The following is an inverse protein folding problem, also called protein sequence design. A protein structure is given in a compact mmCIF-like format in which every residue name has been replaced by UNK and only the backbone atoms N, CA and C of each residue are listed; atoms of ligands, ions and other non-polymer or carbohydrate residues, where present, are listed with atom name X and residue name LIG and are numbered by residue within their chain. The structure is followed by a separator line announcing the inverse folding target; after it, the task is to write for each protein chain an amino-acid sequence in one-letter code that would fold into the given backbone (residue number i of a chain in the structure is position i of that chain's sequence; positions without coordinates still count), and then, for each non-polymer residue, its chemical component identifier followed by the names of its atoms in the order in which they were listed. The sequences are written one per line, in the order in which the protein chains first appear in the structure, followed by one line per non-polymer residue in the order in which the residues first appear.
data_IF_754673575362
#
_entry.id   IF_754673575362
#
_cell.length_a   1.000
_cell.length_b   1.000
_cell.length_c   1.000
_cell.angle_alpha   90.00
_cell.angle_beta   90.00
_cell.angle_gamma   90.00
#
_symmetry.space_group_name_H-M   'P 1'
#
loop_
_entity.id
_entity.type
_entity.pdbx_description
1 polymer ?
#
# COMPACT_ATOMS: atom_id res chain seq x y z
N UNK A 1 33.90 2.06 9.13
CA UNK A 1 33.90 0.58 10.26
C UNK A 1 32.67 1.09 11.59
N UNK A 2 31.24 0.62 11.47
CA UNK A 2 30.33 0.56 11.70
C UNK A 2 28.86 0.40 11.60
N UNK A 3 29.06 -1.03 11.01
CA UNK A 3 27.81 -1.44 10.46
C UNK A 3 27.20 -3.65 10.58
N UNK A 4 27.51 -3.45 12.02
CA UNK A 4 27.44 -4.78 12.73
C UNK A 4 26.32 -5.02 13.95
N UNK A 5 25.67 -4.43 14.23
CA UNK A 5 25.33 -4.56 15.82
C UNK A 5 23.56 -4.62 15.81
N UNK A 6 22.34 -4.88 14.67
CA UNK A 6 21.03 -4.91 15.07
C UNK A 6 20.29 -5.83 14.14
N UNK A 7 21.08 -7.17 13.91
CA UNK A 7 20.65 -8.73 13.55
C UNK A 7 20.98 -9.53 14.84
N UNK A 8 21.17 -9.74 15.97
CA UNK A 8 21.20 -10.74 17.05
C UNK A 8 20.14 -10.28 18.38
N UNK A 9 18.84 -11.26 18.25
CA UNK A 9 18.51 -12.13 19.14
C UNK A 9 16.85 -11.85 18.84
N UNK A 10 16.39 -12.52 17.63
CA UNK A 10 14.79 -12.79 17.77
C UNK A 10 15.01 -14.46 18.18
N UNK A 11 14.80 -14.91 19.60
CA UNK A 11 14.84 -16.44 19.91
C UNK A 11 14.19 -17.41 19.21
N UNK A 12 15.27 -18.26 18.72
CA UNK A 12 15.00 -19.90 17.68
C UNK A 12 14.01 -19.98 18.19
N UNK A 13 13.28 -20.17 19.57
CA UNK A 13 12.26 -21.30 20.02
C UNK A 13 11.01 -20.69 19.47
N UNK A 14 10.74 -19.80 18.95
CA UNK A 14 9.69 -19.36 18.75
C UNK A 14 9.26 -19.43 16.85
N UNK A 15 10.00 -20.19 16.08
CA UNK A 15 9.98 -20.91 14.82
C UNK A 15 9.87 -22.28 14.80
N UNK A 16 9.21 -22.82 16.34
CA UNK A 16 9.06 -24.21 15.87
C UNK A 16 7.51 -24.25 15.47
N UNK A 17 7.55 -25.61 14.35
CA UNK A 17 7.03 -25.39 13.07
C UNK A 17 5.12 -25.14 12.84
N UNK A 18 4.18 -24.57 12.94
CA UNK A 18 2.79 -24.88 12.26
C UNK A 18 2.65 -25.18 11.22
N UNK A 19 3.93 -26.21 10.51
CA UNK A 19 3.76 -27.14 9.25
C UNK A 19 2.92 -28.40 9.38
N UNK A 20 2.36 -28.75 10.94
CA UNK A 20 1.07 -30.09 10.67
C UNK A 20 0.19 -29.59 10.88
N UNK A 21 -0.43 -28.74 10.27
CA UNK A 21 -2.11 -28.19 9.86
C UNK A 21 -2.10 -27.65 8.22
N UNK A 22 -2.17 -28.27 7.24
CA UNK A 22 -2.51 -27.54 6.07
C UNK A 22 -1.04 -27.18 5.45
N UNK A 23 -0.93 -27.25 3.90
CA UNK A 23 0.18 -25.86 3.48
C UNK A 23 -0.74 -24.94 3.39
N UNK A 24 -0.07 -24.42 4.40
CA UNK A 24 -0.34 -22.61 4.31
C UNK A 24 0.51 -22.12 3.41
N UNK A 25 -0.44 -22.13 2.40
CA UNK A 25 0.07 -21.07 0.73
C UNK A 25 -0.21 -19.79 1.54
N UNK A 26 0.70 -19.02 1.39
CA UNK A 26 1.06 -17.95 1.34
C UNK A 26 0.42 -17.16 0.58
N UNK A 27 -0.83 -16.61 0.40
CA UNK A 27 -1.18 -15.77 -0.78
C UNK A 27 -0.49 -14.59 -0.36
N UNK A 28 0.35 -14.39 -1.52
CA UNK A 28 1.41 -13.17 -1.47
C UNK A 28 0.48 -12.58 -2.56
N UNK A 29 0.57 -10.86 -2.10
CA UNK A 29 -0.48 -10.14 -3.19
C UNK A 29 0.21 -10.05 -4.57
N UNK A 30 1.75 -10.37 -5.19
CA UNK A 30 2.60 -10.70 -6.08
C UNK A 30 2.15 -11.87 -6.54
N UNK A 31 1.74 -12.73 -6.31
CA UNK A 31 1.55 -13.92 -7.10
C UNK A 31 -0.38 -13.75 -7.51
N UNK A 32 -0.95 -12.95 -7.35
CA UNK A 32 -2.43 -12.97 -8.17
C UNK A 32 -2.40 -11.22 -8.86
N UNK A 33 -1.27 -10.52 -8.73
CA UNK A 33 -1.27 -9.50 -9.54
C UNK A 33 -0.87 -9.53 -10.87
N UNK A 34 -1.32 -9.32 -11.84
CA UNK A 34 -0.97 -9.42 -13.16
C UNK A 34 0.26 -8.79 -13.36
N UNK A 35 0.75 -9.65 -14.49
CA UNK A 35 2.10 -8.82 -14.76
C UNK A 35 2.61 -7.72 -15.02
N UNK A 36 3.51 -7.18 -14.31
CA UNK A 36 3.65 -5.12 -15.18
C UNK A 36 4.08 -5.40 -16.50
N UNK A 37 3.93 -4.81 -17.42
CA UNK A 37 3.75 -5.02 -18.74
C UNK A 37 5.37 -4.56 -18.98
N UNK A 38 6.37 -5.44 -19.34
CA UNK A 38 7.56 -5.10 -19.72
C UNK A 38 7.82 -4.62 -20.59
N UNK A 39 8.90 -3.47 -20.27
CA UNK A 39 9.32 -2.60 -21.48
C UNK A 39 8.09 -1.73 -22.32
N UNK A 40 7.83 -0.68 -21.50
CA UNK A 40 7.62 1.05 -22.19
C UNK A 40 8.58 1.49 -21.77
N UNK A 41 9.29 1.71 -22.07
CA UNK A 41 10.36 2.61 -22.16
C UNK A 41 9.09 4.07 -22.72
N UNK A 42 8.96 4.72 -21.85
CA UNK A 42 8.14 5.75 -22.35
C UNK A 42 9.35 6.98 -22.58
N UNK A 43 8.76 6.80 -24.29
CA UNK A 43 9.42 8.43 -24.47
C UNK A 43 8.83 9.36 -24.20
N UNK A 44 9.85 10.22 -23.19
CA UNK A 44 9.30 11.03 -22.37
C UNK A 44 9.87 12.51 -23.03
N UNK A 45 8.66 12.91 -23.93
CA UNK A 45 8.80 14.19 -24.51
C UNK A 45 8.45 15.25 -23.23
N UNK A 46 9.22 16.63 -23.24
CA UNK A 46 9.07 17.59 -22.14
C UNK A 46 7.82 18.01 -22.42
N UNK A 47 7.35 18.24 -21.25
CA UNK A 47 6.16 19.20 -20.61
C UNK A 47 5.44 20.13 -22.11
N UNK A 48 4.67 20.56 -22.75
CA UNK A 48 4.22 21.31 -23.14
C UNK A 48 3.17 22.02 -22.49
N UNK A 49 2.41 21.54 -21.39
CA UNK A 49 1.31 22.46 -20.88
C UNK A 49 1.46 22.66 -19.05
N UNK A 50 1.33 23.63 -18.49
CA UNK A 50 1.49 23.69 -17.06
C UNK A 50 0.25 23.01 -16.40
N UNK A 51 0.39 22.98 -14.59
CA UNK A 51 -0.28 22.53 -13.94
C UNK A 51 -1.85 23.79 -14.36
N UNK A 52 -1.59 24.10 -14.83
CA UNK A 52 -3.64 24.88 -14.82
C UNK A 52 -3.59 25.61 -13.92
N UNK A 53 -4.59 25.81 -13.46
CA UNK A 53 -4.85 26.77 -11.90
C UNK A 53 -4.09 26.29 -10.59
N UNK A 54 -3.27 25.24 -10.40
CA UNK A 54 -2.36 24.49 -9.57
C UNK A 54 -0.89 25.03 -9.91
N UNK A 55 -1.14 25.62 -11.05
CA UNK A 55 0.39 26.53 -10.93
C UNK A 55 0.79 27.64 -10.29
N UNK A 56 -0.25 28.22 -9.81
CA UNK A 56 -0.22 29.49 -8.97
C UNK A 56 0.30 28.93 -7.61
N UNK A 57 0.64 27.49 -7.47
CA UNK A 57 0.62 27.20 -5.80
C UNK A 57 2.37 26.68 -5.61
N UNK A 58 2.82 27.74 -4.78
CA UNK A 58 4.56 27.24 -4.67
C UNK A 58 4.46 25.84 -4.62
N UNK A 59 5.89 24.73 -5.07
CA UNK A 59 6.05 23.73 -5.26
C UNK A 59 5.92 23.31 -3.67
N UNK A 60 6.28 23.78 -2.62
CA UNK A 60 6.02 22.97 -1.46
C UNK A 60 5.34 22.78 -0.96
N UNK A 61 4.07 23.96 -1.54
CA UNK A 61 2.57 23.26 -1.12
C UNK A 61 1.86 21.90 -1.98
N UNK A 62 2.60 22.07 -3.09
CA UNK A 62 2.41 20.50 -3.67
C UNK A 62 3.01 19.33 -3.15
N UNK A 63 3.83 19.89 -2.93
CA UNK A 63 4.74 18.89 -1.77
C UNK A 63 4.24 17.99 -0.42
N UNK A 64 3.53 19.16 -0.06
CA UNK A 64 2.20 18.70 1.51
C UNK A 64 1.42 18.22 1.31
N UNK A 65 0.54 18.72 -0.31
CA UNK A 65 -0.85 18.11 -0.12
C UNK A 65 -0.99 17.10 -1.07
N UNK A 66 -0.04 16.97 -2.11
CA UNK A 66 -0.03 15.75 -3.18
C UNK A 66 -0.06 14.18 -2.28
N UNK A 67 0.79 14.21 -1.19
CA UNK A 67 0.81 12.69 -0.69
C UNK A 67 -0.27 12.42 0.09
N UNK A 68 -1.11 13.18 0.26
CA UNK A 68 -1.99 12.78 1.28
C UNK A 68 -3.61 12.88 0.54
N UNK A 69 -3.45 13.14 -0.98
CA UNK A 69 -4.91 12.83 -2.13
C UNK A 69 -4.92 10.99 -2.01
N UNK A 70 -5.85 10.65 -1.56
CA UNK A 70 -5.83 9.05 -1.85
C UNK A 70 -5.15 8.62 -3.09
N UNK A 71 -4.91 7.25 -3.41
CA UNK A 71 -4.13 6.31 -4.14
C UNK A 71 -4.73 6.77 -5.98
N UNK A 72 -6.01 7.19 -5.88
CA UNK A 72 -7.12 6.84 -7.09
C UNK A 72 -6.60 8.46 -7.33
N UNK A 73 -7.09 9.19 -6.88
CA UNK A 73 -6.80 10.59 -7.22
C UNK A 73 -5.44 10.70 -7.63
N UNK A 74 -4.31 10.58 -7.09
CA UNK A 74 -2.92 11.02 -7.14
C UNK A 74 -2.82 10.28 -8.27
N UNK A 75 -3.03 9.17 -8.35
CA UNK A 75 -3.05 8.42 -9.95
C UNK A 75 -4.01 9.01 -10.99
N UNK A 76 -4.64 9.85 -11.16
CA UNK A 76 -5.63 10.42 -11.74
C UNK A 76 -4.44 11.49 -12.08
N UNK A 77 -4.60 12.37 -10.94
CA UNK A 77 -3.92 13.97 -11.29
C UNK A 77 -2.61 13.67 -12.10
N UNK A 78 -2.09 12.29 -11.66
CA UNK A 78 -0.53 12.45 -12.35
C UNK A 78 -0.42 11.50 -14.23
N UNK A 79 -1.92 11.01 -14.06
CA UNK A 79 -2.39 10.98 -15.69
C UNK A 79 -3.00 12.08 -16.40
N UNK A 80 -3.25 13.22 -15.85
CA UNK A 80 -3.72 14.39 -16.79
C UNK A 80 -2.98 15.58 -17.61
N UNK A 81 -1.71 15.35 -17.50
CA UNK A 81 -0.37 15.71 -18.45
C UNK A 81 0.72 15.25 -18.09
N UNK A 82 1.73 16.03 -18.62
CA UNK A 82 3.27 15.56 -18.36
C UNK A 82 4.04 16.21 -17.59
N UNK A 83 3.38 17.36 -17.00
CA UNK A 83 4.07 18.05 -15.52
C UNK A 83 3.48 17.99 -14.83
N UNK A 84 1.73 17.27 -14.70
CA UNK A 84 1.79 16.85 -13.55
C UNK A 84 2.47 15.26 -13.03
N UNK A 85 2.48 14.62 -14.11
CA UNK A 85 3.39 13.34 -14.28
C UNK A 85 4.15 13.51 -13.09
N UNK A 86 5.42 14.50 -13.71
CA UNK A 86 6.47 15.12 -13.41
C UNK A 86 6.55 15.61 -11.92
N UNK A 87 5.69 16.26 -11.21
CA UNK A 87 5.33 16.71 -10.25
C UNK A 87 5.32 15.55 -9.15
N UNK A 88 3.88 14.95 -9.44
CA UNK A 88 3.89 13.31 -8.72
C UNK A 88 5.49 12.78 -8.75
N UNK A 89 6.04 12.18 -9.55
CA UNK A 89 7.49 11.61 -9.75
C UNK A 89 8.57 11.92 -9.01
N UNK A 90 8.51 13.43 -8.71
CA UNK A 90 9.53 14.12 -7.96
C UNK A 90 9.37 13.54 -6.83
N UNK A 91 8.07 13.88 -6.06
CA UNK A 91 7.78 13.89 -4.39
C UNK A 91 8.92 12.14 -4.35
N UNK A 92 9.36 12.49 -3.13
CA UNK A 92 10.17 11.59 -2.14
C UNK A 92 8.92 10.42 -1.90
N UNK A 93 7.92 10.57 -0.90
CA UNK A 93 6.96 9.69 -0.68
C UNK A 93 6.77 8.78 -1.82
N UNK A 94 6.35 9.26 -3.02
CA UNK A 94 6.01 8.43 -4.38
C UNK A 94 7.35 7.57 -4.66
N UNK A 95 8.25 7.94 -4.67
CA UNK A 95 9.50 7.44 -4.91
C UNK A 95 9.53 6.34 -4.30
N UNK A 96 9.87 6.46 -2.91
CA UNK A 96 10.03 5.42 -2.29
C UNK A 96 8.24 4.30 -1.79
N UNK A 97 7.64 5.07 -1.96
CA UNK A 97 6.07 3.63 -2.11
C UNK A 97 6.48 3.22 -3.92
N UNK A 98 6.61 4.01 -4.33
CA UNK A 98 6.88 2.94 -5.46
C UNK A 98 7.74 1.79 -6.24
N UNK A 99 9.34 2.11 -5.31
CA UNK A 99 10.19 1.95 -4.85
C UNK A 99 9.83 0.15 -3.90
N UNK A 100 9.38 0.57 -2.96
CA UNK A 100 9.44 -0.85 -2.00
C UNK A 100 7.56 -1.71 -1.82
N UNK A 101 6.80 -0.58 -2.42
CA UNK A 101 5.66 -1.44 -1.92
C UNK A 101 4.51 -0.92 -3.26
N UNK A 102 4.92 -0.64 -4.67
CA UNK A 102 4.70 -1.21 -5.97
C UNK A 102 3.42 -2.02 -5.66
N UNK A 103 3.34 -3.20 -5.35
CA UNK A 103 2.62 -4.57 -5.34
C UNK A 103 1.54 -3.78 -4.73
N UNK A 104 1.57 -3.29 -3.34
CA UNK A 104 0.29 -2.85 -2.37
C UNK A 104 -0.38 -2.18 -2.93
N UNK A 105 0.17 -0.72 -4.21
CA UNK A 105 0.14 0.27 -4.63
C UNK A 105 -1.36 -0.94 -5.16
N UNK A 106 -1.03 -1.55 -6.42
CA UNK A 106 -1.51 -2.36 -6.99
C UNK A 106 -2.05 -2.85 -6.74
N UNK A 107 -2.39 -3.62 -5.71
CA UNK A 107 -3.71 -4.58 -5.14
C UNK A 107 -4.42 -3.39 -4.43
N UNK A 108 -4.19 -2.65 -3.87
CA UNK A 108 -5.17 -1.61 -3.49
C UNK A 108 -5.92 -0.47 -4.44
N UNK A 109 -5.22 -0.63 -5.49
CA UNK A 109 -6.42 0.08 -6.49
C UNK A 109 -6.96 -1.34 -7.13
N UNK A 110 -6.48 -2.50 -7.50
CA UNK A 110 -7.07 -3.84 -8.25
C UNK A 110 -8.21 -3.98 -7.51
N UNK A 111 -8.66 -4.01 -5.68
CA UNK A 111 -9.54 -4.56 -5.00
C UNK A 111 -10.14 -3.30 -5.22
N UNK A 112 -10.47 -2.61 -5.42
CA UNK A 112 -11.06 -0.83 -5.20
C UNK A 112 -10.97 -0.12 -3.92
N UNK A 113 -9.96 -0.68 -3.25
CA UNK A 113 -9.45 0.35 -1.79
C UNK A 113 -8.28 1.39 -2.19
N UNK A 114 -8.17 1.44 -2.82
CA UNK A 114 -7.41 2.99 -3.27
C UNK A 114 -7.74 4.06 -2.53
N UNK A 115 -9.34 4.52 -2.78
CA UNK A 115 -9.85 5.51 -1.85
C UNK A 115 -9.90 5.61 -0.31
N UNK A 116 -9.09 4.41 0.76
CA UNK A 116 -8.61 4.54 1.69
C UNK A 116 -7.68 5.01 1.84
N UNK A 117 -7.08 4.87 1.36
CA UNK A 117 -4.90 4.86 1.47
C UNK A 117 -4.56 5.95 0.38
N UNK A 118 -3.90 6.55 1.65
CA UNK A 118 -2.76 7.89 0.61
C UNK A 118 -1.47 7.31 0.48
N UNK A 119 -0.22 7.91 -0.76
CA UNK A 119 0.90 7.54 -0.52
C UNK A 119 1.52 7.96 0.83
N UNK A 120 1.56 8.87 1.68
CA UNK A 120 1.72 9.45 3.13
C UNK A 120 1.54 8.08 4.23
N UNK A 121 0.01 7.67 3.77
CA UNK A 121 0.01 6.90 4.45
C UNK A 121 0.90 5.41 4.64
N UNK A 122 0.88 5.28 3.46
CA UNK A 122 1.83 3.73 3.43
C UNK A 122 3.10 4.41 3.61
N UNK A 123 3.18 4.94 3.09
CA UNK A 123 4.85 5.59 3.53
C UNK A 123 5.11 5.11 4.88
N UNK A 124 4.09 6.02 5.73
CA UNK A 124 4.49 5.60 7.47
C UNK A 124 4.34 4.41 7.98
N UNK A 125 3.54 3.36 7.06
CA UNK A 125 3.15 2.28 7.54
C UNK A 125 4.48 1.48 7.15
N UNK A 126 5.13 1.86 6.33
CA UNK A 126 6.38 0.71 5.84
C UNK A 126 7.66 1.65 6.47
N UNK A 127 7.72 2.58 6.69
CA UNK A 127 8.55 2.73 8.22
C UNK A 127 8.16 2.34 9.41
N UNK A 128 7.42 1.83 9.57
CA UNK A 128 6.87 1.08 11.26
C UNK A 128 6.76 0.16 10.93
N UNK A 129 8.03 -0.63 12.04
CA UNK A 129 7.89 -2.28 12.10
C UNK A 129 7.25 -3.18 12.84
N UNK A 130 6.57 -2.21 13.69
CA UNK A 130 5.52 -3.14 14.98
C UNK A 130 4.07 -3.28 14.38
N UNK A 131 2.92 -4.53 14.64
CA UNK A 131 1.86 -4.82 14.68
C UNK A 131 1.17 -3.80 15.44
N UNK A 132 0.28 -3.38 14.63
CA UNK A 132 -0.54 -2.89 14.90
C UNK A 132 -1.81 -3.00 15.88
N UNK A 133 -1.67 -4.20 16.30
CA UNK A 133 -2.74 -4.96 17.19
C UNK A 133 -1.94 -5.63 18.38
N UNK A 134 -0.49 -5.78 18.30
CA UNK A 134 0.00 -6.54 19.57
C UNK A 134 1.53 -5.90 19.72
N UNK A 135 1.77 -4.89 19.05
CA UNK A 135 2.99 -4.33 18.95
C UNK A 135 4.28 -4.85 18.67
N UNK A 136 4.38 -6.42 18.38
CA UNK A 136 5.28 -7.37 17.86
C UNK A 136 5.64 -6.88 15.95
N UNK A 137 6.43 -7.80 16.05
CA UNK A 137 6.89 -7.15 14.18
C UNK A 137 5.92 -7.75 13.34
N UNK A 138 5.77 -6.60 12.67
CA UNK A 138 4.94 -6.79 11.43
C UNK A 138 5.76 -7.47 10.37
N UNK A 139 5.37 -8.43 9.96
CA UNK A 139 5.63 -8.80 8.56
C UNK A 139 5.11 -8.15 7.32
N UNK A 140 3.13 -8.02 7.51
CA UNK A 140 2.41 -7.79 7.03
C UNK A 140 1.87 -6.36 6.57
N UNK A 141 1.04 -5.89 5.48
CA UNK A 141 0.43 -5.06 5.02
C UNK A 141 -1.19 -5.55 5.21
N UNK A 142 -2.08 -5.06 6.04
CA UNK A 142 -3.35 -5.21 5.50
C UNK A 142 -3.81 -4.47 4.48
N UNK A 143 -4.09 -4.58 3.39
CA UNK A 143 -4.36 -3.75 2.08
C UNK A 143 -5.94 -2.99 3.06
N UNK A 144 -6.92 -3.83 3.34
CA UNK A 144 -8.33 -3.28 3.34
C UNK A 144 -8.69 -2.37 4.06
N UNK A 145 -7.66 -2.12 5.24
CA UNK A 145 -7.46 -0.85 6.21
C UNK A 145 -6.18 -0.63 6.10
N UNK A 146 -4.85 -0.88 5.62
CA UNK A 146 -3.62 0.07 4.97
C UNK A 146 -3.13 -0.30 6.49
N UNK A 147 -3.38 -1.48 7.41
CA UNK A 147 -2.80 -1.87 8.77
C UNK A 147 -1.54 -3.06 8.39
N UNK A 148 -0.61 -2.61 9.05
CA UNK A 148 1.04 -3.33 9.68
C UNK A 148 0.24 -4.43 10.87
N UNK A 149 0.60 -5.40 10.13
CA UNK A 149 -0.06 -6.55 10.62
C UNK A 149 0.96 -8.06 11.39
N UNK A 150 0.62 -8.72 12.02
CA UNK A 150 1.84 -9.67 11.65
C UNK A 150 1.14 -11.26 11.37
N UNK A 151 1.95 -12.34 11.01
CA UNK A 151 1.58 -13.54 10.75
C UNK A 151 0.56 -14.07 11.80
N UNK A 152 0.89 -14.21 13.01
CA UNK A 152 -0.18 -14.30 14.02
C UNK A 152 -1.56 -13.96 14.32
N UNK A 153 -1.60 -12.27 14.25
CA UNK A 153 -2.44 -11.64 13.82
C UNK A 153 -3.77 -11.38 13.00
N UNK A 154 -3.21 -11.86 11.82
CA UNK A 154 -3.75 -11.71 11.16
C UNK A 154 -4.19 -13.00 10.48
N UNK A 155 -3.74 -14.22 10.83
CA UNK A 155 -4.29 -15.25 10.47
C UNK A 155 -5.53 -15.78 11.65
N UNK A 156 -4.98 -15.16 13.26
CA UNK A 156 -5.91 -15.64 14.07
C UNK A 156 -7.59 -14.99 14.49
N UNK A 157 -7.17 -13.47 14.20
CA UNK A 157 -8.20 -12.30 14.73
C UNK A 157 -9.10 -12.12 13.34
N UNK A 158 -10.86 -11.86 13.88
CA UNK A 158 -11.18 -12.04 12.96
C UNK A 158 -11.67 -10.63 12.34
N UNK A 159 -10.91 -9.47 12.74
CA UNK A 159 -10.81 -8.14 12.28
C UNK A 159 -10.40 -8.46 10.90
N UNK A 160 -9.40 -9.11 10.42
CA UNK A 160 -8.23 -9.41 9.53
C UNK A 160 -8.90 -10.22 8.11
N UNK A 161 -10.34 -11.11 8.69
CA UNK A 161 -11.00 -11.92 7.94
C UNK A 161 -11.86 -11.54 7.15
N UNK A 162 -11.67 -10.50 6.01
CA UNK A 162 -12.74 -9.79 4.96
C UNK A 162 -13.84 -10.77 4.98
N UNK A 163 -15.43 -9.68 4.69
CA UNK A 163 -16.99 -10.76 4.43
C UNK A 163 -16.86 -10.25 2.87
N UNK A 164 -17.67 -11.38 2.37
CA UNK A 164 -18.24 -10.38 1.23
C UNK A 164 -19.66 -10.11 1.38
N UNK A 165 -19.77 -8.59 0.65
CA UNK A 165 -20.80 -8.41 0.85
C UNK A 165 -22.08 -8.84 1.57
N UNK A 166 -22.47 -9.68 0.56
CA UNK A 166 -23.15 -10.75 1.16
C UNK A 166 -23.47 -11.30 1.95
N UNK A 167 -22.78 -11.80 2.35
CA UNK A 167 -22.30 -12.71 3.96
C UNK A 167 -22.64 -11.24 4.65
N UNK A 168 -22.10 -10.21 4.77
CA UNK A 168 -22.10 -8.74 5.69
C UNK A 168 -23.51 -8.32 5.05
N UNK A 169 -24.38 -8.50 4.56
CA UNK A 169 -25.56 -8.10 4.60
C UNK A 169 -26.84 -9.64 5.24
N UNK A 170 -26.59 -10.58 4.62
CA UNK A 170 -27.18 -11.33 5.85
C UNK A 170 -26.86 -11.71 7.11
N UNK A 171 -25.54 -10.97 7.37
CA UNK A 171 -24.87 -11.62 9.23
C UNK A 171 -25.32 -10.00 9.96
N UNK A 172 -25.50 -8.77 9.70
CA UNK A 172 -25.55 -7.52 9.90
C UNK A 172 -27.12 -7.15 9.50
N UNK A 173 -27.63 -7.68 9.12
CA UNK A 173 -29.24 -7.11 8.29
C UNK A 173 -28.79 -5.90 7.39
N UNK A 174 -27.80 -5.60 6.83
CA UNK A 174 -27.68 -4.52 6.05
C UNK A 174 -28.09 -4.91 4.64
N UNK A 175 -28.79 -3.29 4.03
CA UNK A 175 -29.26 -3.07 2.25
C UNK A 175 -27.97 -3.79 1.34
N UNK A 176 -28.28 -4.82 0.80
CA UNK A 176 -27.49 -4.97 -0.29
C UNK A 176 -26.92 -4.33 -1.00
N UNK A 177 -28.15 -3.34 -1.65
CA UNK A 177 -27.81 -2.28 -2.37
C UNK A 177 -26.88 -0.68 -1.88
N UNK A 178 -26.66 -0.75 -0.62
CA UNK A 178 -25.70 -0.29 -0.01
C UNK A 178 -24.24 -0.64 0.22
N UNK A 179 -23.70 -1.60 0.01
CA UNK A 179 -22.64 -2.50 0.13
C UNK A 179 -22.09 -2.58 -1.02
#
# INVERSE_FOLDING_TARGET
MATELFLEKVPTHLWEPLTARDEFHYHMLDEKLPPVPENAERIRHPPTAHLGALQVLPFDLLYLILPDLDLHELNNFRCLNRRAMEVVESLTVYKEVTRYAHQAVRGALSIGTGHYMSYRLLYEKLCTWKCETCSNFAGYLFLLTCKRVCFACVSSKRIFLPLEPSHAARRFGLDPHLL
#
